data_IF_605155126365
#
_entry.id   IF_605155126365
#
_cell.length_a   1.000
_cell.length_b   1.000
_cell.length_c   1.000
_cell.angle_alpha   90.00
_cell.angle_beta   90.00
_cell.angle_gamma   90.00
#
_symmetry.space_group_name_H-M   'P 1'
#
loop_
_entity.id
_entity.type
_entity.pdbx_description
1 polymer ?
#
# COMPACT_ATOMS: atom_id res chain seq x y z
N UNK A 1 -21.28 23.48 -4.84
CA UNK A 1 -21.01 22.03 -5.57
C UNK A 1 -22.10 21.16 -4.67
N UNK A 2 -23.19 20.82 -5.33
CA UNK A 2 -24.73 20.31 -4.47
C UNK A 2 -24.75 18.98 -4.11
N UNK A 3 -24.12 17.83 -4.73
CA UNK A 3 -23.97 16.43 -4.10
C UNK A 3 -22.49 16.36 -4.24
N UNK A 4 -22.58 14.83 -3.91
CA UNK A 4 -21.62 14.30 -4.12
C UNK A 4 -21.87 13.28 -5.30
N UNK A 5 -23.28 13.25 -5.77
CA UNK A 5 -23.10 12.48 -7.04
C UNK A 5 -22.86 13.27 -8.22
N UNK A 6 -22.35 14.89 -8.28
CA UNK A 6 -22.22 15.39 -9.54
C UNK A 6 -20.60 14.93 -9.29
N UNK A 7 -19.47 14.51 -8.58
CA UNK A 7 -18.25 13.82 -8.68
C UNK A 7 -18.02 12.56 -9.59
N UNK A 8 -19.38 11.99 -9.83
CA UNK A 8 -19.73 10.75 -10.72
C UNK A 8 -20.11 10.95 -12.19
N UNK A 9 -20.36 12.05 -12.37
CA UNK A 9 -20.24 12.15 -13.53
C UNK A 9 -18.88 12.96 -14.60
N UNK A 10 -17.92 13.18 -13.61
CA UNK A 10 -16.43 13.40 -14.34
C UNK A 10 -16.16 11.79 -14.76
N UNK A 11 -15.88 11.50 -16.04
CA UNK A 11 -15.56 10.36 -16.52
C UNK A 11 -14.34 9.77 -15.92
N UNK A 12 -13.33 10.59 -15.60
CA UNK A 12 -12.33 10.23 -15.11
C UNK A 12 -12.27 9.50 -13.49
N UNK A 13 -13.67 9.92 -12.82
CA UNK A 13 -13.17 9.84 -11.74
C UNK A 13 -13.92 8.50 -10.91
N UNK A 14 -14.71 8.02 -12.04
CA UNK A 14 -15.43 6.41 -11.84
C UNK A 14 -14.32 5.54 -11.44
N UNK A 15 -13.38 5.65 -12.88
CA UNK A 15 -12.56 4.34 -13.00
C UNK A 15 -11.47 4.34 -11.98
N UNK A 16 -10.86 5.80 -11.23
CA UNK A 16 -9.96 5.63 -10.22
C UNK A 16 -10.21 5.89 -8.81
N UNK A 17 -11.86 5.97 -8.86
CA UNK A 17 -12.90 5.41 -7.57
C UNK A 17 -12.79 3.76 -7.30
N UNK A 18 -13.20 3.27 -8.64
CA UNK A 18 -13.30 1.94 -8.41
C UNK A 18 -11.83 0.99 -8.08
N UNK A 19 -11.05 1.67 -9.21
CA UNK A 19 -9.23 1.01 -8.88
C UNK A 19 -9.22 1.12 -7.05
N UNK A 20 -9.32 2.50 -6.65
CA UNK A 20 -8.68 2.44 -5.43
C UNK A 20 -9.45 1.96 -4.59
N UNK A 21 -11.21 1.86 -3.99
CA UNK A 21 -11.71 1.17 -3.67
C UNK A 21 -11.41 -0.51 -3.67
N UNK A 22 -11.23 -0.99 -5.19
CA UNK A 22 -10.40 -2.30 -5.32
C UNK A 22 -9.25 -2.64 -4.87
N UNK A 23 -8.20 -1.53 -4.38
CA UNK A 23 -6.95 -1.60 -4.21
C UNK A 23 -6.83 -1.77 -2.65
N UNK A 24 -7.93 -1.32 -2.33
CA UNK A 24 -8.42 -0.80 -0.59
C UNK A 24 -8.63 -2.56 -0.29
N UNK A 25 -9.78 -2.88 -0.94
CA UNK A 25 -10.36 -4.36 -0.69
C UNK A 25 -8.95 -5.35 -1.05
N UNK A 26 -8.73 -5.38 -1.98
CA UNK A 26 -7.54 -6.41 -1.72
C UNK A 26 -6.49 -6.08 -0.78
N UNK A 27 -6.05 -4.76 -0.90
CA UNK A 27 -4.94 -4.68 0.57
C UNK A 27 -5.68 -5.29 1.89
N UNK A 28 -6.62 -5.59 2.34
CA UNK A 28 -7.51 -5.58 3.66
C UNK A 28 -7.50 -7.21 3.49
N UNK A 29 -8.16 -7.92 2.47
CA UNK A 29 -8.36 -9.02 2.31
C UNK A 29 -6.94 -10.13 2.49
N UNK A 30 -5.83 -9.29 1.30
CA UNK A 30 -4.21 -9.89 1.68
C UNK A 30 -3.82 -9.80 3.03
N UNK A 31 -4.06 -9.01 4.05
CA UNK A 31 -3.42 -8.69 5.30
C UNK A 31 -4.22 -9.82 6.08
N UNK A 32 -5.21 -10.23 5.92
CA UNK A 32 -6.24 -11.40 6.86
C UNK A 32 -5.76 -12.85 6.03
N UNK A 33 -5.81 -12.55 4.93
CA UNK A 33 -5.11 -14.13 4.36
C UNK A 33 -3.53 -14.39 4.37
N UNK A 34 -2.83 -13.16 4.99
CA UNK A 34 -1.45 -13.97 5.10
C UNK A 34 -1.24 -13.95 6.53
N UNK A 35 -2.38 -13.38 7.67
CA UNK A 35 -2.30 -13.35 8.93
C UNK A 35 -2.94 -15.48 9.29
N UNK A 36 -3.81 -15.59 8.42
CA UNK A 36 -4.27 -16.64 8.63
C UNK A 36 -3.45 -17.77 8.12
N UNK A 37 -2.79 -17.45 7.46
CA UNK A 37 -1.38 -18.82 6.61
C UNK A 37 -0.37 -18.66 7.35
N UNK A 38 0.00 -17.57 8.26
CA UNK A 38 0.80 -17.19 9.41
C UNK A 38 0.62 -18.25 10.21
N UNK A 39 -0.46 -18.17 10.64
CA UNK A 39 -1.17 -18.88 12.32
C UNK A 39 -1.54 -20.36 12.06
N UNK A 40 -1.46 -20.32 10.51
CA UNK A 40 -1.54 -22.33 10.25
C UNK A 40 0.16 -22.83 9.68
N UNK A 41 0.64 -21.93 9.79
CA UNK A 41 2.09 -21.93 9.40
C UNK A 41 3.28 -22.51 11.00
N UNK A 42 2.57 -21.45 11.84
CA UNK A 42 3.99 -21.33 12.91
C UNK A 42 3.17 -21.51 14.55
N UNK A 43 1.80 -21.54 13.98
CA UNK A 43 0.83 -21.13 15.63
C UNK A 43 1.20 -20.18 16.76
N UNK A 44 1.69 -19.43 16.31
CA UNK A 44 1.91 -18.13 16.84
C UNK A 44 0.99 -16.50 16.33
N UNK A 45 0.46 -16.30 17.62
CA UNK A 45 -0.37 -14.93 17.34
C UNK A 45 0.10 -13.63 17.42
N UNK A 46 1.41 -13.90 17.85
CA UNK A 46 2.39 -12.84 17.55
C UNK A 46 2.77 -12.50 16.18
N UNK A 47 3.38 -13.21 15.68
CA UNK A 47 4.09 -13.34 14.38
C UNK A 47 2.73 -13.29 13.45
N UNK A 48 1.71 -13.96 13.58
CA UNK A 48 0.37 -13.68 12.60
C UNK A 48 -0.02 -12.13 12.92
N UNK A 49 -0.01 -11.63 13.82
CA UNK A 49 -0.42 -9.78 14.13
C UNK A 49 0.38 -9.39 13.28
N UNK A 50 1.80 -9.35 13.36
CA UNK A 50 2.87 -9.04 12.67
C UNK A 50 2.85 -8.19 10.95
N UNK A 51 2.60 -10.21 10.67
CA UNK A 51 2.11 -10.30 9.09
C UNK A 51 1.29 -9.21 8.80
N UNK A 52 0.26 -9.51 9.39
CA UNK A 52 -0.85 -8.84 9.26
C UNK A 52 -0.98 -7.06 9.16
N UNK A 53 0.15 -6.58 9.83
CA UNK A 53 0.13 -5.42 10.35
C UNK A 53 1.93 -4.61 9.97
N UNK A 54 2.86 -6.12 8.79
CA UNK A 54 3.55 -5.41 8.56
C UNK A 54 3.50 -3.89 7.76
N UNK A 55 2.48 -3.89 6.92
CA UNK A 55 3.05 -2.58 5.98
C UNK A 55 2.32 -1.60 6.27
N UNK A 56 1.96 -1.55 7.75
CA UNK A 56 2.11 -0.59 8.43
C UNK A 56 2.87 0.30 9.19
N UNK A 57 3.63 -0.73 9.80
CA UNK A 57 4.65 -0.98 10.61
C UNK A 57 6.04 -0.07 9.32
N UNK A 58 6.13 -1.22 8.43
CA UNK A 58 6.93 -0.02 7.04
C UNK A 58 6.54 1.35 6.59
N UNK A 59 5.05 1.37 6.52
CA UNK A 59 4.86 2.74 6.43
C UNK A 59 5.07 4.00 7.69
N UNK A 60 5.24 3.14 8.97
CA UNK A 60 5.67 4.41 10.18
C UNK A 60 6.92 4.66 10.01
N UNK A 61 7.69 4.00 9.25
CA UNK A 61 9.43 3.89 9.48
C UNK A 61 9.61 4.60 7.66
N UNK A 62 8.65 4.44 7.15
CA UNK A 62 9.12 5.55 5.65
C UNK A 62 8.88 6.58 6.23
N UNK A 63 7.32 6.75 6.71
CA UNK A 63 6.76 7.98 6.31
C UNK A 63 7.88 8.89 7.79
N UNK A 64 8.65 8.69 9.06
CA UNK A 64 9.15 9.34 9.54
C UNK A 64 10.20 9.29 9.29
N UNK A 65 11.39 8.79 8.48
CA UNK A 65 12.39 8.98 7.70
C UNK A 65 12.42 9.82 6.23
N UNK A 66 11.47 9.35 4.89
CA UNK A 66 11.12 9.93 3.86
C UNK A 66 10.52 11.64 4.52
N UNK A 67 9.40 11.42 5.24
CA UNK A 67 8.85 13.01 5.25
C UNK A 67 9.90 14.22 5.04
N UNK A 68 10.81 13.85 6.48
CA UNK A 68 11.52 15.18 6.35
C UNK A 68 12.78 15.28 4.92
N UNK A 69 12.86 14.35 4.23
CA UNK A 69 13.30 14.31 2.66
C UNK A 69 12.22 14.31 1.90
N UNK A 70 11.25 14.64 1.85
CA UNK A 70 10.36 14.96 1.34
C UNK A 70 10.48 16.58 0.48
N UNK A 71 10.98 17.50 1.31
CA UNK A 71 10.65 18.33 1.30
C UNK A 71 12.39 19.28 0.61
N UNK A 72 12.68 18.58 0.31
CA UNK A 72 14.35 18.50 -0.77
C UNK A 72 15.00 17.78 -1.92
N UNK A 73 13.55 16.92 -2.31
CA UNK A 73 13.94 15.94 -3.12
C UNK A 73 13.52 16.55 -4.33
N UNK A 74 13.82 16.76 -5.62
CA UNK A 74 13.01 16.53 -7.30
C UNK A 74 11.96 15.94 -7.63
N UNK A 75 10.38 16.07 -7.66
CA UNK A 75 9.60 15.28 -7.39
C UNK A 75 9.83 14.21 -8.50
N UNK A 76 10.51 14.56 -9.98
CA UNK A 76 10.47 13.03 -11.19
C UNK A 76 11.69 12.27 -10.31
N UNK A 77 12.76 12.56 -9.89
CA UNK A 77 13.75 11.85 -8.86
C UNK A 77 13.32 10.67 -7.91
N UNK A 78 12.33 11.20 -7.15
CA UNK A 78 11.84 10.75 -6.16
C UNK A 78 10.64 9.17 -6.32
N UNK A 79 10.09 10.11 -7.72
CA UNK A 79 8.94 9.02 -8.66
C UNK A 79 9.64 7.88 -8.86
N UNK A 80 10.62 8.25 -10.01
CA UNK A 80 11.52 7.37 -10.99
C UNK A 80 12.58 6.41 -9.22
N UNK A 81 12.92 6.78 -8.12
CA UNK A 81 13.37 5.75 -7.40
C UNK A 81 12.36 5.33 -6.71
N UNK A 82 10.74 5.48 -6.35
CA UNK A 82 10.14 4.80 -5.61
C UNK A 82 9.82 3.67 -6.83
N UNK A 83 9.50 3.56 -8.01
CA UNK A 83 9.27 2.83 -8.98
C UNK A 83 10.22 1.87 -9.31
N UNK A 84 11.63 2.31 -9.25
CA UNK A 84 12.58 1.05 -8.86
C UNK A 84 12.80 0.35 -8.18
N UNK A 85 12.45 0.99 -6.92
CA UNK A 85 12.76 -0.12 -5.49
C UNK A 85 11.60 -0.76 -5.20
N UNK A 86 10.44 -0.29 -6.15
CA UNK A 86 9.15 -1.31 -6.01
C UNK A 86 9.52 -2.58 -7.09
N UNK A 87 10.16 -1.87 -8.54
CA UNK A 87 10.40 -3.07 -9.48
C UNK A 87 11.22 -3.89 -9.04
N UNK A 88 12.46 -3.76 -8.25
CA UNK A 88 13.54 -4.55 -7.82
C UNK A 88 12.98 -5.23 -6.96
N UNK A 89 12.28 -4.94 -5.77
CA UNK A 89 11.47 -6.01 -5.14
C UNK A 89 10.82 -6.56 -5.53
N UNK A 90 9.59 -6.20 -6.22
CA UNK A 90 8.70 -7.73 -6.89
C UNK A 90 9.96 -8.80 -7.67
N UNK A 91 11.63 -8.23 -8.27
CA UNK A 91 11.61 -9.00 -9.16
C UNK A 91 12.55 -9.68 -7.94
N UNK A 92 12.68 -9.25 -6.45
CA UNK A 92 13.39 -10.65 -5.67
C UNK A 92 12.72 -11.20 -5.21
N UNK A 93 11.16 -10.82 -5.04
CA UNK A 93 10.05 -11.78 -4.55
C UNK A 93 10.25 -13.09 -5.78
N UNK A 94 10.24 -12.79 -6.81
CA UNK A 94 10.21 -13.34 -8.35
C UNK A 94 10.99 -14.26 -8.12
N UNK A 95 12.33 -14.03 -7.58
CA UNK A 95 13.21 -15.74 -8.18
C UNK A 95 13.29 -15.82 -6.72
#
# INVERSE_FOLDING_TARGET
MRSYSALFRTPEFTPLFLSTALRSAASTIGGLALATLTYRATGSPLLSALSMFGPQLAQVVGATTLLSASDRLPPRATLTGIALAFALGTAAMAT
#
